data_IF_779504029994
#
_entry.id   IF_779504029994
#
_cell.length_a   1.000
_cell.length_b   1.000
_cell.length_c   1.000
_cell.angle_alpha   90.00
_cell.angle_beta   90.00
_cell.angle_gamma   90.00
#
_symmetry.space_group_name_H-M   'P 1'
#
loop_
_entity.id
_entity.type
_entity.pdbx_description
1 polymer ?
#
# COMPACT_ATOMS: atom_id res chain seq x y z
N UNK A 1 21.28 18.69 6.84
CA UNK A 1 21.26 19.25 5.39
C UNK A 1 20.39 17.98 4.88
N UNK A 2 18.96 18.75 4.53
CA UNK A 2 18.23 18.07 4.45
C UNK A 2 17.82 17.48 2.71
N UNK A 3 18.09 16.34 2.29
CA UNK A 3 18.11 16.27 0.54
C UNK A 3 16.64 16.56 -0.21
N UNK A 4 16.75 17.74 -0.67
CA UNK A 4 15.06 18.01 -1.19
C UNK A 4 14.86 16.43 -1.98
N UNK A 5 13.50 16.09 -1.85
CA UNK A 5 12.61 14.97 -2.82
C UNK A 5 12.65 15.67 -3.71
N UNK A 6 13.28 14.88 -5.09
CA UNK A 6 13.23 15.15 -6.28
C UNK A 6 11.58 15.14 -6.43
N UNK A 7 11.26 15.87 -7.14
CA UNK A 7 9.53 16.30 -7.92
C UNK A 7 10.05 15.12 -8.57
N UNK A 8 9.70 13.95 -8.70
CA UNK A 8 9.14 13.04 -9.56
C UNK A 8 8.26 13.56 -11.04
N UNK A 9 9.10 14.41 -12.31
CA UNK A 9 9.16 15.02 -13.65
C UNK A 9 8.46 13.61 -14.38
N UNK A 10 7.40 13.87 -15.52
CA UNK A 10 6.77 12.76 -16.06
C UNK A 10 7.38 11.42 -16.43
N UNK A 11 8.10 10.65 -16.06
CA UNK A 11 8.26 9.54 -16.65
C UNK A 11 7.19 8.43 -16.16
N UNK A 12 6.55 9.06 -15.52
CA UNK A 12 4.70 7.97 -15.41
C UNK A 12 4.44 8.14 -16.59
N UNK A 13 4.28 9.22 -17.74
CA UNK A 13 3.34 9.56 -18.13
C UNK A 13 3.66 8.53 -19.77
N UNK A 14 4.50 7.89 -19.98
CA UNK A 14 5.41 7.15 -21.48
C UNK A 14 4.62 6.08 -21.27
N UNK A 15 3.61 5.70 -20.06
CA UNK A 15 2.74 4.65 -20.35
C UNK A 15 1.19 4.74 -19.74
N UNK A 16 0.19 4.67 -20.53
CA UNK A 16 -1.11 5.46 -20.08
C UNK A 16 -1.78 4.24 -19.16
N UNK A 17 -2.06 4.63 -18.58
CA UNK A 17 -3.20 3.87 -16.85
C UNK A 17 -4.12 2.87 -17.64
N UNK A 18 -4.26 3.12 -18.95
CA UNK A 18 -5.09 1.70 -19.40
C UNK A 18 -3.78 0.82 -19.88
N UNK A 19 -2.96 0.50 -20.19
CA UNK A 19 -2.10 0.16 -20.81
C UNK A 19 -1.55 -0.27 -19.29
N UNK A 20 -0.80 0.02 -18.47
CA UNK A 20 -1.17 -0.13 -16.86
C UNK A 20 -1.89 -1.21 -16.61
N UNK A 21 -3.08 -1.05 -16.44
CA UNK A 21 -4.14 -1.79 -16.11
C UNK A 21 -4.43 -3.15 -16.48
N UNK A 22 -4.10 -2.69 -17.94
CA UNK A 22 -4.39 -4.00 -19.15
C UNK A 22 -2.90 -5.28 -18.47
N UNK A 23 -1.59 -4.43 -18.26
CA UNK A 23 -0.23 -5.04 -17.45
C UNK A 23 -0.84 -5.94 -16.52
N UNK A 24 -1.20 -5.15 -15.48
CA UNK A 24 -1.62 -6.10 -14.00
C UNK A 24 -3.00 -7.11 -14.34
N UNK A 25 -3.66 -6.81 -15.41
CA UNK A 25 -4.81 -7.75 -15.99
C UNK A 25 -4.04 -9.08 -16.49
N UNK A 26 -2.74 -8.81 -17.02
CA UNK A 26 -2.26 -10.14 -17.72
C UNK A 26 -1.35 -11.08 -16.82
N UNK A 27 -0.51 -9.85 -15.18
CA UNK A 27 -0.12 -10.85 -14.04
C UNK A 27 -1.23 -11.01 -13.38
N UNK A 28 -1.96 -10.72 -12.97
CA UNK A 28 -2.96 -11.33 -12.22
C UNK A 28 -3.06 -13.13 -12.04
N UNK A 29 -3.48 -13.58 -12.70
CA UNK A 29 -3.72 -15.17 -13.33
C UNK A 29 -2.33 -15.88 -12.54
N UNK A 30 -0.92 -14.89 -12.93
CA UNK A 30 0.41 -15.66 -12.32
C UNK A 30 0.33 -15.51 -10.92
N UNK A 31 -0.33 -14.82 -10.05
CA UNK A 31 0.13 -14.33 -8.73
C UNK A 31 -1.17 -15.48 -7.92
N UNK A 32 -0.68 -16.88 -7.83
CA UNK A 32 -0.96 -17.60 -7.01
C UNK A 32 -1.43 -17.45 -5.68
N UNK A 33 -2.60 -16.93 -5.34
CA UNK A 33 -2.85 -17.19 -4.11
C UNK A 33 -3.43 -18.09 -3.03
N UNK A 34 -2.36 -18.95 -1.82
CA UNK A 34 -2.90 -20.00 -1.69
C UNK A 34 -4.20 -19.80 -1.12
N UNK A 35 -4.85 -20.72 -1.11
CA UNK A 35 -6.17 -20.76 -0.44
C UNK A 35 -5.94 -20.40 1.12
N UNK A 36 -6.51 -19.07 1.38
CA UNK A 36 -6.23 -18.51 2.77
C UNK A 36 -7.73 -19.84 3.91
N UNK A 37 -6.76 -19.90 4.46
CA UNK A 37 -7.84 -20.33 5.86
C UNK A 37 -8.13 -19.89 6.34
N UNK A 38 -9.80 -19.44 6.81
CA UNK A 38 -10.24 -18.43 7.46
C UNK A 38 -9.95 -18.73 8.55
N UNK A 39 -8.90 -17.90 9.72
CA UNK A 39 -8.54 -17.95 10.44
C UNK A 39 -10.05 -18.25 11.89
N UNK A 40 -9.80 -19.35 12.49
CA UNK A 40 -10.07 -19.37 13.82
C UNK A 40 -10.90 -17.62 14.38
N UNK A 41 -12.03 -17.32 15.01
CA UNK A 41 -11.93 -16.58 16.15
C UNK A 41 -11.24 -16.46 16.89
N UNK A 42 -10.32 -15.28 17.08
CA UNK A 42 -9.33 -15.43 18.50
C UNK A 42 -10.04 -14.85 19.37
N UNK A 43 -9.94 -14.94 20.94
CA UNK A 43 -10.01 -14.37 22.20
C UNK A 43 -9.75 -13.00 22.26
N UNK A 44 -10.63 -11.79 22.72
CA UNK A 44 -9.81 -10.41 22.70
C UNK A 44 -8.37 -10.50 23.27
N UNK A 45 -8.37 -11.42 24.13
CA UNK A 45 -7.24 -11.57 24.80
C UNK A 45 -6.06 -11.55 24.17
N UNK A 46 -5.94 -11.96 22.91
CA UNK A 46 -5.25 -12.50 21.96
C UNK A 46 -5.19 -11.43 21.07
N UNK A 47 -5.42 -10.51 20.69
CA UNK A 47 -5.03 -9.56 19.89
C UNK A 47 -4.59 -8.08 21.07
N UNK A 48 -3.40 -8.63 20.73
CA UNK A 48 -2.34 -7.81 20.69
C UNK A 48 -2.42 -7.06 20.38
N UNK A 49 -2.49 -5.12 21.07
CA UNK A 49 -2.78 -3.81 20.41
C UNK A 49 -1.40 -3.63 19.59
N UNK A 50 -1.40 -3.03 18.40
CA UNK A 50 -0.26 -2.21 17.85
C UNK A 50 0.08 -1.54 18.22
N UNK A 51 1.02 -0.60 18.77
CA UNK A 51 1.34 0.40 18.89
C UNK A 51 2.49 1.41 17.92
N UNK A 52 1.24 2.44 17.24
CA UNK A 52 2.50 3.26 16.25
C UNK A 52 3.11 3.95 17.00
N UNK A 53 4.82 4.35 16.94
CA UNK A 53 5.22 5.56 17.31
C UNK A 53 4.71 6.69 16.94
N UNK A 54 4.38 7.57 17.68
CA UNK A 54 4.03 9.13 16.86
C UNK A 54 4.66 9.82 15.86
N UNK A 55 6.26 9.58 15.48
CA UNK A 55 7.21 9.63 14.66
C UNK A 55 6.55 9.03 13.54
N UNK A 56 6.01 7.64 13.29
CA UNK A 56 5.43 6.60 11.88
C UNK A 56 4.12 8.16 11.84
N UNK A 57 3.70 8.41 12.80
CA UNK A 57 1.73 8.67 12.31
C UNK A 57 2.21 9.50 11.67
N UNK A 58 2.92 10.68 11.94
CA UNK A 58 3.39 11.61 11.45
C UNK A 58 3.48 11.61 9.70
N UNK A 59 4.35 10.75 8.93
CA UNK A 59 4.49 10.16 7.81
C UNK A 59 2.96 10.36 7.28
N UNK A 60 1.84 9.73 7.65
CA UNK A 60 0.99 9.98 7.08
C UNK A 60 0.11 11.49 6.98
N UNK A 61 0.29 12.36 7.25
CA UNK A 61 0.14 13.55 7.69
C UNK A 61 -0.52 14.53 6.46
N UNK A 62 0.84 14.24 5.24
CA UNK A 62 0.88 14.41 3.73
C UNK A 62 0.20 13.33 2.93
N UNK A 63 -0.68 12.59 3.46
CA UNK A 63 -1.87 11.63 2.76
C UNK A 63 -2.91 11.91 2.86
N UNK A 64 -3.22 12.75 3.15
CA UNK A 64 -4.87 13.44 3.82
C UNK A 64 -5.83 12.97 2.13
N UNK A 65 -5.04 13.44 1.51
CA UNK A 65 -5.95 12.84 -0.11
C UNK A 65 -6.73 11.11 -0.14
N UNK A 66 -5.93 10.17 1.00
CA UNK A 66 -6.59 8.90 0.53
C UNK A 66 -7.51 8.28 1.87
N UNK A 67 -7.85 9.50 3.23
CA UNK A 67 -7.96 8.80 4.62
C UNK A 67 -9.15 9.30 4.78
N UNK A 68 -10.34 10.03 3.62
CA UNK A 68 -11.67 9.80 4.43
C UNK A 68 -12.79 8.72 3.80
#
# INVERSE_FOLDING_TARGET
MTKPIARREPRESEISLAQLRGDCARMAPHWVVPAAAVPAPVPPSRIHGVVVPASSARLLDAMSEYGD
#
